data_IF_463328299370
#
_entry.id   IF_463328299370
#
_cell.length_a   1.000
_cell.length_b   1.000
_cell.length_c   1.000
_cell.angle_alpha   90.00
_cell.angle_beta   90.00
_cell.angle_gamma   90.00
#
_symmetry.space_group_name_H-M   'P 1'
#
loop_
_entity.id
_entity.type
_entity.pdbx_description
1 polymer ?
#
# COMPACT_ATOMS: atom_id res chain seq x y z
N UNK A 1 -8.03 1.41 -33.78
CA UNK A 1 -6.81 0.76 -33.10
C UNK A 1 -6.50 1.45 -31.30
N UNK A 2 -7.43 1.90 -30.54
CA UNK A 2 -8.08 2.88 -30.12
C UNK A 2 -8.48 2.22 -28.12
N UNK A 3 -8.17 0.93 -28.23
CA UNK A 3 -7.96 0.54 -26.44
C UNK A 3 -6.99 0.62 -25.38
N UNK A 4 -5.48 0.89 -25.87
CA UNK A 4 -4.67 0.87 -25.28
C UNK A 4 -4.02 1.96 -24.54
N UNK A 5 -4.74 3.02 -24.69
CA UNK A 5 -5.08 4.27 -24.48
C UNK A 5 -5.12 4.57 -22.15
N UNK A 6 -5.83 3.61 -22.31
CA UNK A 6 -6.73 3.55 -20.80
C UNK A 6 -6.21 2.50 -19.98
N UNK A 7 -5.57 1.20 -20.53
CA UNK A 7 -5.44 0.47 -19.68
C UNK A 7 -4.73 0.65 -18.84
N UNK A 8 -3.97 1.40 -18.75
CA UNK A 8 -2.21 1.82 -17.81
C UNK A 8 -2.63 2.74 -16.81
N UNK A 9 -3.48 3.70 -16.92
CA UNK A 9 -4.09 4.81 -15.99
C UNK A 9 -4.92 3.80 -15.00
N UNK A 10 -5.60 2.89 -15.62
CA UNK A 10 -6.77 2.10 -15.14
C UNK A 10 -6.18 1.21 -14.14
N UNK A 11 -5.65 0.47 -14.77
CA UNK A 11 -3.97 -1.02 -13.83
C UNK A 11 -3.57 -0.17 -12.61
N UNK A 12 -2.62 1.41 -13.01
CA UNK A 12 -1.96 1.44 -11.92
C UNK A 12 -3.11 1.86 -10.87
N UNK A 13 -4.12 2.25 -11.32
CA UNK A 13 -4.96 2.63 -10.36
C UNK A 13 -5.98 1.83 -9.06
N UNK A 14 -6.06 0.54 -9.96
CA UNK A 14 -6.40 -0.77 -9.36
C UNK A 14 -5.34 -1.46 -8.65
N UNK A 15 -4.29 -1.18 -8.88
CA UNK A 15 -3.06 -1.85 -8.09
C UNK A 15 -2.78 -0.51 -6.74
N UNK A 16 -3.52 0.52 -6.93
CA UNK A 16 -3.45 1.86 -5.80
C UNK A 16 -4.52 1.31 -4.74
N UNK A 17 -5.59 1.14 -5.03
CA UNK A 17 -6.77 0.50 -4.52
C UNK A 17 -6.09 -0.85 -3.47
N UNK A 18 -5.75 -1.46 -4.02
CA UNK A 18 -5.49 -2.77 -3.74
C UNK A 18 -3.93 -2.74 -2.70
N UNK A 19 -3.06 -1.52 -2.85
CA UNK A 19 -2.00 -1.37 -2.18
C UNK A 19 -2.63 -0.52 -0.79
N UNK A 20 -3.37 0.43 -1.30
CA UNK A 20 -4.22 1.40 0.23
C UNK A 20 -5.26 -0.15 1.10
N UNK A 21 -5.67 -0.84 0.53
CA UNK A 21 -6.70 -1.79 1.42
C UNK A 21 -5.33 -2.54 1.98
N UNK A 22 -4.59 -3.13 1.48
CA UNK A 22 -3.11 -4.25 1.97
C UNK A 22 -2.37 -3.50 2.68
N UNK A 23 -2.12 -2.28 2.95
CA UNK A 23 -1.45 -1.27 3.87
C UNK A 23 -1.87 -1.63 5.24
N UNK A 24 -2.83 -0.76 6.04
CA UNK A 24 -3.77 -0.86 7.12
C UNK A 24 -4.07 -2.47 7.67
N UNK A 25 -4.45 -3.23 6.78
CA UNK A 25 -4.35 -4.82 7.04
C UNK A 25 -3.09 -4.96 7.92
N UNK A 26 -2.11 -5.31 7.25
CA UNK A 26 -0.51 -5.07 7.43
C UNK A 26 -0.53 -4.83 8.83
N UNK A 27 -0.38 -3.62 8.86
CA UNK A 27 -0.13 -2.95 9.97
C UNK A 27 -0.93 -2.96 11.17
N UNK A 28 -2.34 -3.64 10.68
CA UNK A 28 -3.06 -4.25 11.83
C UNK A 28 -2.88 -5.85 12.50
N UNK A 29 -2.08 -6.86 11.35
CA UNK A 29 -1.95 -7.89 11.44
C UNK A 29 -0.28 -7.69 12.79
N UNK A 30 -0.04 -6.45 11.99
CA UNK A 30 1.49 -6.36 12.87
C UNK A 30 1.58 -6.40 14.48
N UNK A 31 0.05 -5.12 14.70
CA UNK A 31 -0.07 -5.11 16.12
C UNK A 31 -0.65 -6.37 17.07
N UNK A 32 -1.43 -7.06 15.77
CA UNK A 32 -1.94 -7.79 16.56
C UNK A 32 -0.59 -9.19 16.91
N UNK A 33 0.35 -9.57 16.21
CA UNK A 33 1.61 -10.00 16.46
C UNK A 33 2.66 -9.24 17.88
N UNK A 34 2.10 -8.26 17.63
CA UNK A 34 3.32 -8.11 19.11
C UNK A 34 2.59 -7.93 19.99
N UNK A 35 1.19 -7.89 20.18
CA UNK A 35 0.45 -8.62 21.69
C UNK A 35 0.77 -10.03 22.01
N UNK A 36 0.61 -10.55 20.52
CA UNK A 36 0.63 -11.96 21.53
C UNK A 36 1.97 -12.75 21.21
N UNK A 37 2.66 -12.43 20.71
CA UNK A 37 3.98 -12.79 20.91
C UNK A 37 4.81 -12.10 22.43
N UNK A 38 5.07 -12.30 23.54
CA UNK A 38 5.40 -12.38 24.52
C UNK A 38 6.82 -12.41 24.75
N UNK A 39 7.47 -13.87 24.28
CA UNK A 39 8.28 -14.20 24.72
C UNK A 39 9.55 -14.20 23.43
N UNK A 40 10.84 -13.89 23.75
CA UNK A 40 11.67 -14.08 22.94
C UNK A 40 11.67 -15.72 22.54
N UNK A 41 12.37 -15.69 21.64
CA UNK A 41 12.47 -14.79 20.19
C UNK A 41 11.35 -14.55 19.31
N UNK A 42 10.42 -14.67 19.59
CA UNK A 42 9.20 -14.24 18.44
C UNK A 42 8.87 -12.57 18.65
N UNK A 43 8.92 -12.31 19.70
CA UNK A 43 8.79 -10.70 19.75
C UNK A 43 9.97 -9.65 18.77
N UNK A 44 11.25 -10.36 18.33
CA UNK A 44 12.09 -9.63 17.74
C UNK A 44 11.25 -9.69 16.24
N UNK A 45 10.61 -10.65 15.60
CA UNK A 45 9.92 -11.09 14.91
C UNK A 45 8.83 -9.57 14.40
N UNK A 46 8.38 -9.71 15.68
CA UNK A 46 6.84 -8.71 15.29
C UNK A 46 7.50 -7.70 15.26
N UNK A 47 8.69 -7.13 15.80
CA UNK A 47 9.20 -5.70 15.92
C UNK A 47 10.05 -5.34 13.98
N UNK A 48 10.12 -6.52 13.50
CA UNK A 48 10.68 -6.79 12.19
C UNK A 48 9.28 -6.51 11.59
N UNK A 49 8.53 -7.03 11.19
CA UNK A 49 7.19 -7.13 10.51
C UNK A 49 6.33 -5.67 10.67
N UNK A 50 6.68 -5.13 11.89
CA UNK A 50 6.19 -3.90 12.09
C UNK A 50 6.81 -2.59 11.70
N UNK A 51 8.03 -2.77 11.61
CA UNK A 51 8.96 -2.30 10.48
C UNK A 51 8.60 -1.92 9.44
N UNK A 52 8.44 -3.32 8.97
CA UNK A 52 8.05 -3.53 7.05
C UNK A 52 6.44 -3.18 6.90
N UNK A 53 5.75 -3.25 7.70
CA UNK A 53 4.52 -2.28 7.71
C UNK A 53 4.62 -0.82 7.44
N UNK A 54 5.40 0.28 8.32
CA UNK A 54 5.11 1.23 8.74
C UNK A 54 5.96 1.88 7.41
N UNK A 55 7.22 1.12 7.14
CA UNK A 55 7.48 1.58 5.36
C UNK A 55 6.48 1.14 4.33
N UNK A 56 5.68 0.36 4.32
CA UNK A 56 5.17 -0.12 3.10
C UNK A 56 4.00 0.83 3.43
N UNK A 57 3.28 1.22 4.25
CA UNK A 57 2.37 2.34 5.16
C UNK A 57 3.00 4.07 3.99
N UNK A 58 4.13 4.52 4.77
CA UNK A 58 4.83 5.53 4.22
C UNK A 58 5.26 5.15 2.15
N UNK A 59 5.51 3.64 1.76
CA UNK A 59 5.04 3.58 0.17
C UNK A 59 3.84 3.77 -0.31
N UNK A 60 3.07 3.18 0.27
CA UNK A 60 1.95 3.22 -0.19
C UNK A 60 1.11 4.75 -0.25
N UNK A 61 1.44 6.08 0.84
CA UNK A 61 0.84 7.01 0.66
C UNK A 61 1.71 7.78 -0.46
N UNK A 62 3.10 7.32 -0.35
CA UNK A 62 3.52 8.15 -1.57
C UNK A 62 3.48 7.58 -3.14
N UNK A 63 2.76 6.17 -3.14
CA UNK A 63 2.59 5.67 -4.61
C UNK A 63 1.11 6.31 -4.47
N UNK A 64 0.00 6.05 -3.74
CA UNK A 64 -1.19 7.28 -3.35
C UNK A 64 -1.02 8.65 -4.13
N UNK A 65 -0.78 9.27 -3.96
CA UNK A 65 0.26 10.76 -3.84
C UNK A 65 0.40 10.59 -6.12
N UNK A 66 0.93 9.90 -6.13
CA UNK A 66 1.42 9.96 -7.42
C UNK A 66 0.52 9.61 -8.64
N UNK A 67 -0.12 8.28 -7.83
CA UNK A 67 -1.43 7.91 -8.47
C UNK A 67 -2.51 8.63 -9.07
N UNK A 68 -3.00 9.54 -7.55
CA UNK A 68 -4.06 10.81 -7.40
C UNK A 68 -3.76 11.37 -8.34
N UNK A 69 -2.46 12.18 -8.39
CA UNK A 69 -1.89 12.51 -9.71
C UNK A 69 -2.41 12.70 -11.20
N UNK A 70 -1.87 11.47 -11.49
CA UNK A 70 -1.85 11.01 -12.97
C UNK A 70 -3.46 10.77 -13.30
N UNK A 71 -3.69 10.16 -12.19
CA UNK A 71 -5.63 10.27 -12.63
C UNK A 71 -6.37 11.82 -12.89
N UNK A 72 -5.81 12.63 -11.93
CA UNK A 72 -5.90 13.72 -12.01
C UNK A 72 -5.73 14.54 -13.44
N UNK A 73 -4.42 14.38 -13.93
CA UNK A 73 -4.23 14.69 -14.78
C UNK A 73 -5.30 13.74 -16.21
N UNK A 74 -4.88 13.03 -16.11
CA UNK A 74 -6.01 12.23 -17.20
C UNK A 74 -7.38 12.59 -16.71
N UNK A 75 -7.85 12.81 -16.15
CA UNK A 75 -9.40 12.91 -16.41
C UNK A 75 -9.81 14.81 -16.41
N UNK A 76 -8.61 15.62 -16.43
CA UNK A 76 -8.45 17.04 -16.39
C UNK A 76 -7.81 17.41 -17.69
N UNK A 77 -6.73 17.13 -18.33
CA UNK A 77 -6.19 16.91 -19.24
C UNK A 77 -7.22 16.47 -20.74
N UNK A 78 -7.40 17.04 -21.54
CA UNK A 78 -8.70 16.26 -22.67
C UNK A 78 -7.41 15.21 -23.08
#
# INVERSE_FOLDING_TARGET
MSEKAYDKPIKNFLILLLLLMVSPLLLSLSFRMLRTFKEMPKILIAYIVLGISIFLVLFTVYFGFKSFKTLLNYLFEK
#
